data_IF_761745167533
#
_entry.id   IF_761745167533
#
_cell.length_a   1.000
_cell.length_b   1.000
_cell.length_c   1.000
_cell.angle_alpha   90.00
_cell.angle_beta   90.00
_cell.angle_gamma   90.00
#
_symmetry.space_group_name_H-M   'P 1'
#
loop_
_entity.id
_entity.type
_entity.pdbx_description
1 polymer ?
#
# COMPACT_ATOMS: atom_id res chain seq x y z
N UNK A 1 2.18 -16.81 21.77
CA UNK A 1 2.14 -15.75 22.53
C UNK A 1 0.82 -14.96 22.02
N UNK A 2 0.11 -14.51 23.07
CA UNK A 2 -1.34 -14.20 22.89
C UNK A 2 -1.45 -12.74 21.85
N UNK A 3 -2.22 -12.70 21.32
CA UNK A 3 -2.64 -11.35 20.64
C UNK A 3 -2.84 -10.14 21.59
N UNK A 4 -2.17 -9.26 21.03
CA UNK A 4 -2.70 -7.96 21.73
C UNK A 4 -4.60 -7.51 21.70
N UNK A 5 -5.25 -7.64 20.86
CA UNK A 5 -6.10 -7.53 20.46
C UNK A 5 -7.36 -8.83 20.24
N UNK A 6 -8.07 -8.79 20.63
CA UNK A 6 -9.46 -10.34 20.30
C UNK A 6 -9.54 -9.70 18.74
N UNK A 7 -9.27 -8.65 18.04
CA UNK A 7 -9.72 -8.61 16.68
C UNK A 7 -8.40 -8.87 16.05
N UNK A 8 -6.83 -8.61 16.25
CA UNK A 8 -5.73 -8.81 15.94
C UNK A 8 -5.65 -10.62 15.51
N UNK A 9 -6.60 -11.24 16.72
CA UNK A 9 -6.32 -12.83 16.67
C UNK A 9 -7.04 -13.41 15.50
N UNK A 10 -8.54 -12.30 15.38
CA UNK A 10 -9.71 -12.88 14.02
C UNK A 10 -9.00 -12.75 13.16
N UNK A 11 -8.42 -11.51 12.95
CA UNK A 11 -8.00 -11.22 11.46
C UNK A 11 -6.39 -12.54 10.97
N UNK A 12 -5.63 -12.58 12.17
CA UNK A 12 -5.10 -13.67 11.37
C UNK A 12 -5.71 -15.15 11.35
N UNK A 13 -6.73 -15.50 12.31
CA UNK A 13 -7.26 -16.94 11.82
C UNK A 13 -8.03 -16.51 10.59
N UNK A 14 -8.96 -15.16 10.35
CA UNK A 14 -9.48 -15.33 9.20
C UNK A 14 -8.84 -14.91 8.05
N UNK A 15 -7.58 -14.25 7.94
CA UNK A 15 -7.08 -13.82 6.38
C UNK A 15 -5.97 -14.26 6.29
N UNK A 16 -5.03 -15.13 7.43
CA UNK A 16 -3.62 -15.06 6.87
C UNK A 16 -3.41 -16.85 7.16
N UNK A 17 -4.31 -17.23 8.58
CA UNK A 17 -3.62 -19.04 8.95
C UNK A 17 -4.15 -19.90 7.51
N UNK A 18 -3.32 -20.94 7.51
CA UNK A 18 -3.72 -22.08 6.42
C UNK A 18 -4.39 -22.84 7.31
N UNK A 19 -4.54 -23.09 8.43
CA UNK A 19 -5.34 -23.92 8.99
C UNK A 19 -5.92 -23.35 10.26
N UNK A 20 -7.53 -23.81 10.65
CA UNK A 20 -7.68 -23.73 12.17
C UNK A 20 -6.84 -23.18 13.57
N UNK A 21 -5.99 -24.79 13.01
CA UNK A 21 -5.27 -24.99 14.58
C UNK A 21 -3.56 -24.16 14.20
N UNK A 22 -3.38 -23.73 13.23
CA UNK A 22 -2.26 -22.55 12.84
C UNK A 22 -1.92 -21.92 13.86
N UNK A 23 -0.82 -21.60 14.81
CA UNK A 23 -0.35 -20.40 15.92
C UNK A 23 0.08 -19.67 14.91
N UNK A 24 0.42 -18.51 15.66
CA UNK A 24 1.24 -17.35 15.10
C UNK A 24 2.72 -17.41 14.78
N UNK A 25 3.27 -18.09 16.14
CA UNK A 25 4.45 -18.38 16.06
C UNK A 25 4.86 -19.75 14.73
N UNK A 26 3.59 -20.76 14.78
CA UNK A 26 3.82 -21.19 13.35
C UNK A 26 4.26 -20.61 11.74
N UNK A 27 3.28 -19.46 11.82
CA UNK A 27 3.39 -18.84 10.64
C UNK A 27 4.08 -18.02 11.12
N UNK A 28 4.74 -17.04 12.12
CA UNK A 28 6.35 -16.62 12.00
C UNK A 28 7.39 -17.98 11.02
N UNK A 29 7.70 -18.66 11.44
CA UNK A 29 8.69 -19.34 11.28
C UNK A 29 8.51 -19.96 9.79
N UNK A 30 7.05 -20.54 9.74
CA UNK A 30 6.92 -20.58 8.07
C UNK A 30 7.70 -19.76 7.21
N UNK A 31 6.89 -18.52 7.68
CA UNK A 31 6.84 -17.31 6.60
C UNK A 31 8.79 -16.52 6.71
N UNK A 32 9.89 -16.73 7.55
CA UNK A 32 11.09 -16.89 7.65
C UNK A 32 11.62 -18.18 6.50
N UNK A 33 11.34 -19.39 7.14
CA UNK A 33 12.01 -21.09 6.63
C UNK A 33 11.76 -20.47 4.60
N UNK A 34 10.80 -20.03 4.20
CA UNK A 34 9.70 -20.42 3.40
C UNK A 34 10.52 -19.08 2.21
N UNK A 35 10.73 -18.05 2.96
CA UNK A 35 11.15 -16.73 2.48
C UNK A 35 12.61 -16.81 1.98
N UNK A 36 13.26 -16.79 3.43
CA UNK A 36 15.11 -16.90 3.79
C UNK A 36 15.66 -18.37 3.37
N UNK A 37 15.08 -19.05 3.91
CA UNK A 37 15.67 -20.64 4.15
C UNK A 37 15.41 -21.32 3.12
N UNK A 38 15.01 -22.54 2.76
CA UNK A 38 14.95 -23.79 1.62
C UNK A 38 14.03 -24.82 1.71
N UNK A 39 12.60 -24.39 3.02
CA UNK A 39 11.53 -24.79 3.13
C UNK A 39 10.40 -24.66 1.90
N UNK A 40 10.79 -23.77 1.19
CA UNK A 40 10.40 -24.32 -0.19
C UNK A 40 10.57 -25.02 -1.48
N UNK A 41 11.31 -25.94 -1.23
CA UNK A 41 12.22 -27.09 -1.88
C UNK A 41 13.50 -26.69 -2.70
N UNK A 42 13.58 -25.40 -2.86
CA UNK A 42 14.52 -25.19 -3.39
C UNK A 42 16.29 -25.29 -2.76
N UNK A 43 17.09 -25.25 -3.05
CA UNK A 43 18.70 -25.99 -3.35
C UNK A 43 19.48 -24.96 -1.60
N UNK A 44 19.19 -23.49 -2.03
CA UNK A 44 19.53 -22.74 -1.43
C UNK A 44 19.21 -21.80 -0.17
N UNK A 45 19.11 -21.77 0.79
CA UNK A 45 19.49 -20.53 1.79
C UNK A 45 19.98 -19.01 1.72
N UNK A 46 19.05 -18.67 1.12
CA UNK A 46 19.46 -16.98 1.28
C UNK A 46 19.96 -16.37 2.25
N UNK A 47 19.58 -16.99 3.82
CA UNK A 47 20.08 -16.14 4.86
C UNK A 47 20.85 -17.10 5.82
N UNK A 48 21.54 -16.82 6.41
CA UNK A 48 22.50 -18.01 7.96
C UNK A 48 21.01 -18.17 8.75
N UNK A 49 21.92 -19.08 8.98
CA UNK A 49 20.46 -20.01 10.25
C UNK A 49 20.31 -18.95 11.55
N UNK A 50 21.57 -18.29 12.12
CA UNK A 50 21.56 -17.50 12.83
C UNK A 50 20.34 -15.91 13.07
N UNK A 51 20.74 -15.82 11.83
CA UNK A 51 20.08 -14.45 11.20
C UNK A 51 18.45 -14.55 11.15
N UNK A 52 18.08 -15.73 10.17
CA UNK A 52 16.90 -16.95 10.56
C UNK A 52 16.11 -17.13 11.74
N UNK A 53 16.84 -17.43 12.65
CA UNK A 53 16.08 -17.42 13.65
C UNK A 53 15.78 -16.47 14.52
N UNK A 54 16.89 -15.38 14.68
CA UNK A 54 16.64 -14.35 15.21
C UNK A 54 15.51 -13.50 14.61
N UNK A 55 15.16 -13.11 13.63
CA UNK A 55 14.34 -12.55 12.29
C UNK A 55 13.05 -13.72 12.93
N UNK A 56 13.00 -15.10 12.92
CA UNK A 56 11.73 -15.58 13.29
C UNK A 56 11.50 -15.15 14.86
N UNK A 57 12.05 -14.81 15.72
CA UNK A 57 11.85 -14.59 16.58
C UNK A 57 11.70 -12.94 16.49
N UNK A 58 11.88 -11.54 15.91
CA UNK A 58 11.27 -10.36 15.38
C UNK A 58 9.93 -10.87 14.87
N UNK A 59 9.55 -11.66 14.07
CA UNK A 59 8.42 -11.77 13.57
C UNK A 59 7.15 -12.17 14.88
N UNK A 60 7.77 -13.15 15.59
CA UNK A 60 6.95 -13.78 16.69
C UNK A 60 6.51 -12.28 17.41
N UNK A 61 7.37 -11.79 17.83
CA UNK A 61 7.35 -10.70 18.57
C UNK A 61 6.85 -9.19 18.09
N UNK A 62 6.58 -9.40 16.82
CA UNK A 62 5.68 -8.60 15.76
C UNK A 62 6.47 -7.43 16.26
N UNK A 63 7.60 -7.20 16.19
CA UNK A 63 8.65 -5.96 15.76
C UNK A 63 8.74 -5.91 14.45
N UNK A 64 8.66 -6.91 13.83
CA UNK A 64 8.68 -6.91 12.10
C UNK A 64 7.34 -7.31 11.60
N UNK A 65 7.06 -7.48 11.21
CA UNK A 65 6.10 -7.70 10.21
C UNK A 65 6.09 -7.65 8.46
N UNK A 66 5.99 -8.68 8.07
CA UNK A 66 6.31 -8.74 6.75
C UNK A 66 5.07 -7.81 5.72
N UNK A 67 4.41 -7.83 4.58
CA UNK A 67 3.27 -7.07 4.20
C UNK A 67 2.80 -8.46 4.03
N UNK A 68 1.58 -7.76 3.85
CA UNK A 68 0.36 -9.04 4.32
C UNK A 68 0.44 -10.25 3.02
N UNK A 69 1.26 -9.98 2.11
CA UNK A 69 1.22 -10.95 1.19
C UNK A 69 1.97 -12.16 1.49
N UNK A 70 3.35 -11.89 1.98
CA UNK A 70 3.84 -12.87 2.60
C UNK A 70 3.41 -13.88 3.80
N UNK A 71 3.06 -12.78 4.71
CA UNK A 71 1.94 -13.78 5.31
C UNK A 71 0.77 -14.48 5.37
N UNK A 72 0.20 -14.09 3.78
CA UNK A 72 -0.51 -15.14 3.28
C UNK A 72 0.05 -16.31 2.37
N UNK A 73 0.90 -15.99 1.53
CA UNK A 73 1.58 -17.06 0.50
C UNK A 73 2.78 -17.86 1.29
N UNK A 74 3.41 -17.45 2.12
CA UNK A 74 4.64 -18.35 2.71
C UNK A 74 3.35 -19.49 3.27
N UNK A 75 4.35 -20.79 2.52
CA UNK A 75 3.65 -22.16 2.71
C UNK A 75 2.61 -22.70 1.99
N UNK A 76 2.14 -21.72 1.03
CA UNK A 76 1.19 -22.06 0.06
C UNK A 76 1.79 -21.84 -1.57
N UNK A 77 1.62 -23.03 -2.56
CA UNK A 77 1.87 -23.12 -4.02
C UNK A 77 2.36 -22.22 -4.32
N UNK A 78 1.50 -20.85 -4.64
CA UNK A 78 2.04 -19.41 -5.03
C UNK A 78 2.70 -18.51 -3.85
N UNK A 79 3.46 -17.74 -4.36
CA UNK A 79 4.70 -16.83 -3.81
C UNK A 79 4.63 -15.76 -4.46
N UNK A 80 3.13 -15.20 -4.94
CA UNK A 80 2.66 -13.67 -5.05
C UNK A 80 3.26 -12.59 -3.66
N UNK A 81 4.49 -12.48 -3.68
CA UNK A 81 4.92 -11.46 -2.60
C UNK A 81 4.78 -10.44 -2.74
N UNK A 82 4.77 -9.63 -3.45
CA UNK A 82 4.79 -8.04 -4.30
C UNK A 82 3.44 -7.69 -3.79
N UNK A 83 3.44 -6.77 -3.78
CA UNK A 83 2.10 -5.74 -2.82
C UNK A 83 1.89 -4.49 -3.68
N UNK A 84 2.58 -4.19 -4.69
CA UNK A 84 2.71 -2.56 -5.39
C UNK A 84 3.51 -3.44 -6.95
N UNK A 85 2.19 -2.50 -7.77
CA UNK A 85 2.55 -2.47 -9.53
C UNK A 85 2.70 -1.19 -10.03
N UNK A 86 3.41 -1.00 -10.72
CA UNK A 86 3.58 0.59 -11.46
C UNK A 86 2.99 0.34 -12.85
N UNK A 87 2.29 1.03 -13.56
CA UNK A 87 2.39 0.79 -15.06
C UNK A 87 2.52 2.27 -15.79
N UNK A 88 2.16 2.39 -17.00
CA UNK A 88 2.12 3.32 -17.29
C UNK A 88 1.40 2.99 -18.79
N UNK A 89 0.71 3.60 -19.64
CA UNK A 89 0.53 4.19 -20.77
C UNK A 89 1.49 4.43 -21.59
N UNK A 90 2.16 4.11 -22.56
CA UNK A 90 3.54 3.73 -22.49
C UNK A 90 3.22 4.80 -24.30
N UNK A 91 2.20 4.38 -24.66
CA UNK A 91 1.58 4.74 -26.17
C UNK A 91 0.47 4.87 -26.12
N UNK A 92 -0.81 5.27 -27.05
CA UNK A 92 -2.11 6.12 -27.05
C UNK A 92 -2.36 5.51 -28.44
N UNK A 93 -2.15 4.16 -28.45
CA UNK A 93 -2.23 2.96 -29.50
C UNK A 93 -3.65 1.87 -29.04
N UNK A 94 -4.34 1.08 -29.53
CA UNK A 94 -5.35 -0.36 -29.15
C UNK A 94 -4.30 -0.86 -28.81
N UNK A 95 -3.12 -1.38 -29.10
CA UNK A 95 -2.31 -2.27 -28.45
C UNK A 95 -2.20 -2.17 -27.29
N UNK A 96 -1.68 -0.52 -27.08
CA UNK A 96 -0.85 -0.23 -25.49
C UNK A 96 -1.69 0.14 -24.54
N UNK A 97 -3.21 0.64 -24.68
CA UNK A 97 -4.45 0.08 -24.14
C UNK A 97 -4.93 -1.14 -23.51
N UNK A 98 -4.87 -2.00 -24.63
CA UNK A 98 -5.03 -3.44 -24.11
C UNK A 98 -4.26 -4.06 -23.54
N UNK A 99 -2.46 -3.75 -23.85
CA UNK A 99 -1.74 -4.01 -22.90
C UNK A 99 -1.59 -3.89 -21.35
N UNK A 100 -2.10 -2.48 -21.00
CA UNK A 100 -2.27 -1.96 -19.95
C UNK A 100 -3.36 -2.82 -19.62
N UNK A 101 -4.33 -2.67 -20.22
CA UNK A 101 -5.39 -3.43 -19.43
C UNK A 101 -5.07 -4.89 -18.95
N UNK A 102 -4.59 -5.68 -19.97
CA UNK A 102 -3.72 -6.84 -19.92
C UNK A 102 -2.87 -6.94 -17.99
N UNK A 103 -2.34 -6.24 -18.69
CA UNK A 103 -1.34 -6.42 -17.32
C UNK A 103 -1.12 -5.91 -16.05
N UNK A 104 -2.56 -5.10 -16.03
CA UNK A 104 -2.92 -4.66 -14.55
C UNK A 104 -3.56 -5.36 -13.83
N UNK A 105 -4.47 -6.16 -14.82
CA UNK A 105 -5.50 -7.22 -14.20
C UNK A 105 -4.76 -8.44 -14.00
N UNK A 106 -3.70 -9.16 -14.60
CA UNK A 106 -2.87 -9.97 -14.00
C UNK A 106 -2.13 -9.67 -13.06
N UNK A 107 -1.55 -8.39 -12.33
CA UNK A 107 -1.15 -8.00 -11.26
C UNK A 107 -2.21 -7.81 -10.04
N UNK A 108 -3.37 -7.67 -10.10
CA UNK A 108 -4.27 -7.90 -9.90
C UNK A 108 -5.04 -9.38 -9.35
N UNK A 109 -4.71 -9.88 -10.50
CA UNK A 109 -5.25 -11.26 -9.61
C UNK A 109 -4.17 -12.45 -8.91
N UNK A 110 -3.12 -11.65 -8.79
CA UNK A 110 -2.06 -11.92 -7.79
C UNK A 110 -2.60 -11.79 -6.52
N UNK A 111 -3.37 -10.22 -6.48
CA UNK A 111 -3.94 -9.68 -5.47
C UNK A 111 -2.65 -8.63 -4.80
N UNK A 112 -1.79 -8.02 -5.51
CA UNK A 112 -0.94 -7.12 -5.56
C UNK A 112 -2.40 -5.88 -6.14
N UNK A 113 -1.83 -4.41 -5.21
CA UNK A 113 -1.92 -3.03 -6.04
C UNK A 113 -1.62 -2.94 -7.35
N UNK A 114 -2.40 -1.90 -7.60
CA UNK A 114 -1.62 -1.48 -9.03
C UNK A 114 -1.74 0.10 -9.22
N UNK A 115 -0.91 0.77 -9.86
CA UNK A 115 -0.83 2.37 -10.07
C UNK A 115 -1.00 1.92 -12.03
N UNK A 116 -1.29 3.15 -12.76
CA UNK A 116 -0.70 3.65 -13.70
C UNK A 116 -1.04 5.21 -13.98
N UNK A 117 -0.06 5.98 -14.53
CA UNK A 117 0.13 7.23 -15.44
C UNK A 117 -0.62 7.31 -16.81
N UNK A 118 -1.67 7.44 -16.87
CA UNK A 118 -2.44 7.53 -18.35
C UNK A 118 -2.14 9.12 -18.99
N UNK A 119 -0.90 9.94 -18.87
CA UNK A 119 -1.34 11.37 -19.53
C UNK A 119 -0.92 11.43 -20.69
N UNK A 120 -0.59 10.29 -21.18
CA UNK A 120 0.01 10.10 -22.44
C UNK A 120 -1.47 9.90 -23.92
N UNK A 121 -2.64 9.36 -22.81
CA UNK A 121 -3.91 9.31 -23.67
C UNK A 121 -4.30 10.47 -24.00
N UNK A 122 -4.76 10.26 -25.68
CA UNK A 122 -4.83 11.37 -26.39
C UNK A 122 -6.32 12.08 -25.68
N UNK A 123 -6.53 13.07 -25.88
CA UNK A 123 -7.63 14.15 -25.37
C UNK A 123 -9.16 13.75 -26.07
N UNK A 124 -10.44 13.70 -25.58
CA UNK A 124 -11.76 13.53 -26.03
C UNK A 124 -11.55 14.37 -26.89
N UNK A 125 -12.37 13.79 -28.04
CA UNK A 125 -12.83 14.82 -29.37
C UNK A 125 -12.03 15.01 -30.40
N UNK A 126 -10.41 14.84 -30.15
CA UNK A 126 -9.35 14.77 -31.08
C UNK A 126 -9.99 13.88 -32.34
N UNK A 127 -9.77 14.47 -33.31
CA UNK A 127 -9.94 13.64 -34.90
C UNK A 127 -8.90 12.51 -34.60
N UNK A 128 -9.67 11.32 -35.14
CA UNK A 128 -8.81 10.28 -35.18
C UNK A 128 -8.25 10.39 -37.59
N UNK A 129 -7.38 10.36 -37.74
CA UNK A 129 -6.72 10.38 -39.08
C UNK A 129 -6.89 8.77 -39.63
N UNK A 130 -6.55 7.75 -38.73
CA UNK A 130 -6.91 6.86 -39.90
C UNK A 130 -8.09 6.21 -40.01
N UNK A 131 -8.88 6.01 -38.81
CA UNK A 131 -10.00 5.10 -38.75
C UNK A 131 -11.73 6.43 -38.53
N UNK A 132 -11.16 7.58 -39.04
CA UNK A 132 -12.42 8.62 -38.84
C UNK A 132 -12.83 8.59 -37.21
N UNK A 133 -14.19 9.49 -37.17
CA UNK A 133 -14.25 10.28 -36.09
C UNK A 133 -13.34 10.73 -34.92
N UNK A 134 -13.53 11.01 -33.86
CA UNK A 134 -13.13 11.65 -32.73
C UNK A 134 -12.52 10.51 -31.73
N UNK A 135 -11.57 10.66 -31.05
CA UNK A 135 -11.34 9.88 -29.45
C UNK A 135 -11.82 10.18 -28.28
N UNK A 136 -12.02 9.11 -27.73
CA UNK A 136 -12.98 8.91 -26.14
C UNK A 136 -12.41 9.54 -25.10
N UNK A 137 -11.28 9.88 -25.08
CA UNK A 137 -10.37 10.71 -24.50
C UNK A 137 -9.97 9.41 -23.08
N UNK A 138 -9.23 9.65 -21.75
CA UNK A 138 -8.84 8.53 -21.26
C UNK A 138 -10.06 8.32 -20.19
N UNK A 139 -10.75 8.98 -19.77
CA UNK A 139 -12.17 8.22 -19.36
C UNK A 139 -12.65 6.77 -19.34
N UNK A 140 -13.25 6.36 -20.59
CA UNK A 140 -13.13 5.10 -21.15
C UNK A 140 -12.15 3.70 -20.53
N UNK A 141 -10.61 4.09 -20.81
CA UNK A 141 -10.21 3.49 -20.20
C UNK A 141 -10.27 2.95 -18.69
N UNK A 142 -10.32 4.11 -17.78
CA UNK A 142 -10.49 4.07 -16.50
C UNK A 142 -11.86 3.43 -16.07
N UNK A 143 -12.32 3.76 -16.47
CA UNK A 143 -13.74 2.72 -16.37
C UNK A 143 -14.07 1.54 -16.60
N UNK A 144 -12.65 0.93 -17.82
CA UNK A 144 -12.45 -0.50 -17.96
C UNK A 144 -11.70 -0.90 -17.22
N UNK A 145 -10.95 -0.50 -16.60
CA UNK A 145 -9.80 -0.30 -15.94
C UNK A 145 -10.90 -0.62 -14.51
N UNK A 146 -11.46 0.19 -13.73
CA UNK A 146 -12.56 0.14 -12.90
C UNK A 146 -13.28 -1.26 -13.02
N UNK A 147 -13.94 -1.75 -14.01
CA UNK A 147 -14.69 -2.73 -14.05
C UNK A 147 -13.89 -3.94 -14.07
N UNK A 148 -12.38 -3.85 -13.73
CA UNK A 148 -11.22 -5.01 -13.70
C UNK A 148 -11.76 -5.09 -12.44
N UNK A 149 -11.48 -4.36 -11.90
CA UNK A 149 -11.06 -4.01 -10.71
C UNK A 149 -12.27 -4.43 -9.91
N UNK A 150 -13.41 -4.44 -9.97
CA UNK A 150 -14.39 -5.06 -9.52
C UNK A 150 -14.89 -6.23 -9.98
N UNK A 151 -14.72 -6.84 -10.67
CA UNK A 151 -15.05 -8.12 -11.31
C UNK A 151 -13.95 -9.34 -11.22
N UNK A 152 -12.76 -9.02 -10.75
CA UNK A 152 -11.75 -10.17 -10.48
C UNK A 152 -11.16 -10.08 -9.26
N UNK A 153 -11.77 -11.30 -9.05
CA UNK A 153 -11.43 -12.30 -7.37
C UNK A 153 -10.50 -11.99 -6.81
N UNK A 154 -9.44 -11.44 -5.87
CA UNK A 154 -7.86 -11.63 -5.88
C UNK A 154 -7.91 -12.81 -4.77
N UNK A 155 -6.74 -13.46 -4.66
CA UNK A 155 -6.39 -14.59 -3.73
C UNK A 155 -6.64 -13.61 -2.41
N UNK A 156 -7.46 -14.48 -1.55
CA UNK A 156 -7.38 -13.79 -0.17
C UNK A 156 -8.52 -13.33 -0.02
N UNK A 157 -9.65 -13.06 -0.94
CA UNK A 157 -10.87 -12.12 -0.51
C UNK A 157 -10.67 -10.94 -0.44
N UNK A 158 -9.61 -10.17 -0.90
CA UNK A 158 -9.33 -9.00 -0.95
C UNK A 158 -10.03 -8.23 -1.61
N UNK A 159 -10.20 -6.92 -2.07
CA UNK A 159 -10.75 -5.80 -2.78
C UNK A 159 -9.89 -5.54 -3.97
N UNK A 160 -9.99 -4.93 -5.03
CA UNK A 160 -8.66 -4.83 -5.67
C UNK A 160 -8.51 -3.21 -5.10
N UNK A 161 -7.21 -2.77 -4.95
CA UNK A 161 -6.78 -1.56 -5.15
C UNK A 161 -5.76 -0.83 -6.20
N UNK A 162 -6.75 0.33 -6.76
CA UNK A 162 -6.28 0.17 -8.11
C UNK A 162 -5.63 1.92 -7.89
N UNK A 163 -4.83 2.72 -8.70
CA UNK A 163 -4.23 4.05 -8.83
C UNK A 163 -4.68 4.53 -10.11
N UNK A 164 -5.17 5.59 -10.54
CA UNK A 164 -4.60 6.46 -11.80
C UNK A 164 -4.24 7.68 -11.12
N UNK A 165 -3.86 8.38 -12.43
CA UNK A 165 -2.96 9.47 -12.32
C UNK A 165 -2.89 10.22 -13.75
N UNK A 166 -3.18 11.46 -14.38
CA UNK A 166 -2.94 11.85 -15.63
C UNK A 166 -2.08 13.63 -15.21
N UNK A 167 -1.07 13.97 -15.81
CA UNK A 167 -0.48 15.34 -16.06
C UNK A 167 -1.71 16.10 -15.89
N UNK A 168 -1.91 17.57 -15.21
CA UNK A 168 -2.58 18.59 -14.57
C UNK A 168 -2.58 19.88 -16.25
N UNK A 169 -1.48 19.84 -17.15
CA UNK A 169 -2.01 19.77 -18.49
C UNK A 169 -2.88 19.12 -19.45
N UNK A 170 -3.07 17.97 -18.76
CA UNK A 170 -4.05 17.34 -20.42
C UNK A 170 -5.39 18.35 -20.02
N UNK A 171 -6.09 18.30 -21.49
CA UNK A 171 -6.99 18.71 -21.62
C UNK A 171 -8.01 18.09 -21.51
N UNK A 172 -8.21 16.95 -20.80
CA UNK A 172 -8.99 16.09 -20.17
C UNK A 172 -9.14 16.35 -18.58
N UNK A 173 -8.18 17.31 -18.08
CA UNK A 173 -8.39 17.24 -16.75
C UNK A 173 -9.40 17.79 -15.80
N UNK A 174 -10.01 19.02 -16.86
CA UNK A 174 -11.65 19.27 -15.85
C UNK A 174 -12.69 18.00 -15.94
N UNK A 175 -12.46 16.94 -17.17
CA UNK A 175 -13.36 16.15 -16.53
C UNK A 175 -12.54 15.07 -16.14
N UNK A 176 -11.77 15.02 -15.39
CA UNK A 176 -10.85 13.70 -14.45
C UNK A 176 -11.10 14.22 -13.51
N UNK A 177 -11.10 15.22 -13.09
CA UNK A 177 -11.26 16.07 -11.91
C UNK A 177 -12.70 15.99 -11.32
N UNK A 178 -13.70 15.64 -11.91
CA UNK A 178 -15.24 15.63 -11.91
C UNK A 178 -15.86 14.30 -12.12
N UNK A 179 -14.77 13.51 -12.22
CA UNK A 179 -15.14 11.88 -12.75
C UNK A 179 -15.69 11.59 -11.77
N UNK A 180 -15.34 11.84 -10.25
CA UNK A 180 -16.10 11.06 -9.17
C UNK A 180 -16.54 12.25 -8.22
N UNK A 181 -16.93 13.12 -8.42
CA UNK A 181 -18.15 13.78 -8.17
C UNK A 181 -19.43 13.68 -7.76
N UNK A 182 -19.47 12.05 -7.25
CA UNK A 182 -20.70 11.52 -6.90
C UNK A 182 -22.02 12.44 -6.29
N UNK A 183 -21.75 13.79 -5.47
CA UNK A 183 -22.81 14.27 -5.30
C UNK A 183 -23.45 15.21 -6.29
N UNK A 184 -22.71 15.25 -7.35
CA UNK A 184 -23.13 16.23 -8.58
C UNK A 184 -23.52 14.78 -9.46
N UNK A 185 -23.51 14.20 -9.41
CA UNK A 185 -24.16 12.73 -10.63
C UNK A 185 -25.16 12.16 -9.90
N UNK A 186 -26.55 12.94 -10.76
CA UNK A 186 -28.02 11.87 -10.75
C UNK A 186 -27.78 10.92 -10.75
N UNK A 187 -29.42 9.68 -10.31
CA UNK A 187 -29.00 8.56 -10.54
C UNK A 187 -30.74 8.67 -11.79
N UNK A 188 -29.97 8.10 -13.20
CA UNK A 188 -30.91 8.28 -13.93
C UNK A 188 -32.53 8.08 -13.66
N UNK A 189 -33.68 9.24 -13.54
CA UNK A 189 -34.84 8.98 -13.25
C UNK A 189 -34.92 9.03 -11.68
N UNK A 190 -34.65 9.18 -10.85
CA UNK A 190 -34.61 9.83 -9.82
C UNK A 190 -34.02 11.05 -9.08
N UNK A 191 -34.20 11.81 -8.06
CA UNK A 191 -34.04 12.66 -7.56
C UNK A 191 -32.63 12.52 -6.03
N UNK A 192 -32.00 11.10 -6.35
CA UNK A 192 -30.83 10.68 -5.67
C UNK A 192 -29.56 10.87 -6.33
N UNK A 193 -28.99 11.16 -5.47
CA UNK A 193 -27.52 11.12 -5.80
C UNK A 193 -26.85 10.26 -5.82
N UNK A 194 -25.50 9.73 -6.73
CA UNK A 194 -24.71 8.84 -6.60
C UNK A 194 -24.02 8.78 -5.35
N UNK A 195 -23.66 9.42 -4.54
CA UNK A 195 -23.65 9.89 -2.97
C UNK A 195 -24.62 9.32 -2.00
N UNK A 196 -25.77 9.94 -2.09
CA UNK A 196 -26.12 9.40 -1.30
C UNK A 196 -27.21 7.91 -1.31
N UNK A 197 -26.81 7.22 -2.81
CA UNK A 197 -27.27 6.03 -3.41
C UNK A 197 -26.00 5.00 -2.17
N UNK A 198 -24.74 5.29 -2.30
CA UNK A 198 -23.62 5.12 -1.82
C UNK A 198 -23.73 5.01 0.10
N UNK A 199 -24.25 6.11 0.38
CA UNK A 199 -23.92 5.94 1.75
C UNK A 199 -25.38 5.14 2.49
N UNK A 200 -26.20 4.98 1.78
CA UNK A 200 -27.26 4.24 1.62
C UNK A 200 -26.96 2.50 1.98
N UNK A 201 -26.11 2.43 0.59
CA UNK A 201 -25.81 1.17 0.78
C UNK A 201 -24.52 0.95 0.09
N UNK A 202 -23.36 0.78 0.44
CA UNK A 202 -21.86 0.45 0.20
C UNK A 202 -21.69 0.12 -0.85
N UNK A 203 -21.74 -1.36 -1.40
CA UNK A 203 -22.16 -2.06 -2.45
C UNK A 203 -23.00 -0.93 -3.70
N UNK A 204 -23.64 -0.23 -3.39
CA UNK A 204 -23.80 0.42 -5.14
C UNK A 204 -23.11 0.99 -5.72
N UNK A 205 -23.25 0.84 -6.88
CA UNK A 205 -22.51 1.02 -8.61
C UNK A 205 -21.52 2.43 -8.24
N UNK A 206 -20.71 3.22 -8.43
CA UNK A 206 -20.88 4.27 -8.56
C UNK A 206 -19.20 3.99 -9.36
N UNK A 207 -19.16 5.34 -10.60
CA UNK A 207 -18.29 6.08 -11.14
C UNK A 207 -17.11 5.72 -10.51
N UNK A 208 -16.34 4.64 -10.75
CA UNK A 208 -14.49 4.57 -10.74
C UNK A 208 -14.42 4.11 -8.86
N UNK A 209 -15.59 3.48 -8.41
CA UNK A 209 -15.44 3.73 -7.18
C UNK A 209 -13.95 2.30 -6.96
N UNK A 210 -13.26 1.55 -7.21
CA UNK A 210 -12.55 0.86 -7.26
C UNK A 210 -11.07 1.62 -7.50
N UNK A 211 -10.95 3.20 -7.52
CA UNK A 211 -9.47 3.16 -8.08
C UNK A 211 -9.61 4.41 -7.16
N UNK A 212 -8.52 4.92 -6.96
CA UNK A 212 -7.66 6.59 -6.36
C UNK A 212 -7.35 7.01 -7.69
N UNK A 213 -7.47 7.98 -7.76
CA UNK A 213 -7.16 9.27 -8.54
C UNK A 213 -6.68 10.47 -8.18
N UNK A 214 -5.61 10.81 -8.91
CA UNK A 214 -4.54 12.17 -8.49
C UNK A 214 -4.43 13.08 -9.92
N UNK A 215 -3.85 14.00 -9.94
CA UNK A 215 -2.95 14.93 -11.32
C UNK A 215 -1.56 14.78 -10.67
N UNK A 216 -0.70 14.87 -11.61
CA UNK A 216 0.36 14.81 -11.66
C UNK A 216 1.01 15.89 -11.99
N UNK A 217 1.68 16.89 -10.85
CA UNK A 217 1.87 18.24 -10.69
C UNK A 217 3.43 18.12 -11.17
N UNK A 218 4.17 18.90 -12.46
CA UNK A 218 5.45 18.86 -12.39
C UNK A 218 6.27 19.99 -11.99
N UNK A 219 7.59 20.46 -12.41
CA UNK A 219 8.09 21.40 -12.60
C UNK A 219 7.81 22.76 -13.56
N UNK A 220 7.31 22.47 -14.52
CA UNK A 220 6.17 23.39 -15.23
C UNK A 220 5.33 24.01 -14.37
N UNK A 221 4.13 23.29 -13.88
CA UNK A 221 3.34 23.89 -12.53
C UNK A 221 4.32 24.62 -11.50
N UNK A 222 5.31 24.32 -11.33
CA UNK A 222 6.31 24.97 -10.09
C UNK A 222 6.39 26.49 -10.88
N UNK A 223 6.41 26.59 -12.35
CA UNK A 223 7.71 28.06 -13.46
C UNK A 223 6.25 28.53 -13.13
N UNK A 224 5.02 28.00 -13.64
CA UNK A 224 3.96 28.63 -14.36
C UNK A 224 2.89 29.00 -13.01
N UNK A 225 2.72 28.05 -12.22
CA UNK A 225 1.64 28.29 -11.07
C UNK A 225 0.31 28.53 -11.80
N UNK A 226 -0.09 27.37 -12.46
CA UNK A 226 -1.11 27.07 -13.05
C UNK A 226 -2.58 27.06 -11.73
N UNK A 227 -2.84 28.36 -11.57
CA UNK A 227 -3.50 27.88 -10.04
C UNK A 227 -4.95 27.69 -10.72
N UNK A 228 -5.25 27.60 -11.84
CA UNK A 228 -6.90 27.00 -12.08
C UNK A 228 -7.39 25.71 -11.89
N UNK A 229 -6.40 25.14 -12.84
CA UNK A 229 -6.15 23.37 -12.41
C UNK A 229 -6.12 23.21 -10.92
N UNK A 230 -5.47 23.97 -10.55
CA UNK A 230 -5.09 23.40 -9.04
C UNK A 230 -5.67 23.80 -8.28
N UNK A 231 -6.29 24.72 -7.99
CA UNK A 231 -7.48 25.21 -7.16
C UNK A 231 -9.22 24.47 -7.53
N UNK A 232 -9.32 24.04 -8.66
CA UNK A 232 -10.13 23.18 -8.89
C UNK A 232 -10.29 21.90 -8.06
N UNK A 233 -8.71 21.25 -7.89
CA UNK A 233 -8.45 20.32 -7.77
C UNK A 233 -8.26 20.37 -6.32
N UNK A 234 -7.99 21.30 -5.39
CA UNK A 234 -8.36 21.60 -4.27
C UNK A 234 -9.74 21.74 -3.91
N UNK A 235 -10.57 22.16 -4.52
CA UNK A 235 -12.36 22.27 -4.27
C UNK A 235 -12.51 20.92 -4.26
N UNK A 236 -12.20 20.22 -5.45
CA UNK A 236 -12.71 18.51 -5.69
C UNK A 236 -12.03 18.09 -3.98
N UNK A 237 -11.33 17.99 -3.97
CA UNK A 237 -10.77 17.33 -2.88
C UNK A 237 -10.78 17.32 -1.56
N UNK A 238 -11.40 18.94 -1.33
CA UNK A 238 -12.00 19.31 -0.46
C UNK A 238 -13.32 18.76 -0.25
N UNK A 239 -14.30 18.51 -1.22
CA UNK A 239 -15.86 17.76 -1.72
C UNK A 239 -15.41 16.53 -1.56
N UNK A 240 -14.68 15.83 -2.07
CA UNK A 240 -14.87 14.37 -2.47
C UNK A 240 -13.69 13.38 -1.41
N UNK A 241 -12.72 13.72 -1.39
CA UNK A 241 -11.80 13.41 -0.58
C UNK A 241 -10.15 13.01 -1.81
N UNK A 242 -11.03 13.28 -3.36
CA UNK A 242 -10.31 13.33 -4.82
C UNK A 242 -10.59 13.92 -5.57
N UNK A 243 -9.52 14.76 -6.45
CA UNK A 243 -8.43 13.84 -6.44
C UNK A 243 -7.67 14.39 -5.77
N UNK A 244 -6.63 13.51 -5.55
CA UNK A 244 -5.16 13.22 -4.92
C UNK A 244 -4.29 14.71 -5.43
N UNK A 245 -2.44 14.49 -5.02
CA UNK A 245 -2.33 15.40 -5.67
C UNK A 245 -0.57 14.50 -5.97
N UNK A 246 -0.20 14.41 -6.94
CA UNK A 246 0.92 13.71 -7.35
C UNK A 246 2.64 14.76 -7.57
N UNK A 247 3.20 14.80 -6.51
CA UNK A 247 4.38 16.47 -6.88
C UNK A 247 5.52 15.39 -7.31
N UNK A 248 5.91 15.56 -8.52
CA UNK A 248 7.50 15.28 -9.32
C UNK A 248 8.20 16.29 -9.49
N UNK A 249 8.93 16.96 -9.06
CA UNK A 249 10.03 17.55 -9.01
C UNK A 249 11.08 17.77 -8.86
N UNK A 250 12.20 18.14 -9.66
CA UNK A 250 13.43 18.33 -9.84
C UNK A 250 14.07 16.94 -10.01
N UNK A 251 15.05 16.35 -9.36
CA UNK A 251 15.59 15.31 -9.84
C UNK A 251 14.59 13.88 -10.24
N UNK A 252 13.16 14.15 -9.49
CA UNK A 252 11.94 13.07 -9.37
C UNK A 252 10.94 13.51 -10.61
N UNK A 253 11.31 14.72 -11.06
CA UNK A 253 10.19 14.46 -11.82
C UNK A 253 9.38 13.52 -12.97
N UNK A 254 10.30 12.72 -13.29
CA UNK A 254 9.67 11.90 -14.19
C UNK A 254 9.40 10.37 -13.36
N UNK A 255 9.29 10.49 -11.98
CA UNK A 255 8.86 9.64 -11.06
C UNK A 255 7.59 9.87 -11.38
N UNK A 256 6.74 9.61 -11.91
CA UNK A 256 5.32 10.01 -12.13
C UNK A 256 4.75 9.06 -11.72
N UNK A 257 5.20 7.31 -11.91
CA UNK A 257 4.43 5.94 -11.25
C UNK A 257 4.37 5.73 -10.19
N UNK A 258 2.89 5.34 -9.86
CA UNK A 258 2.38 5.51 -8.02
C UNK A 258 2.17 3.86 -8.05
N UNK A 259 1.84 3.60 -6.75
CA UNK A 259 0.69 2.25 -6.68
C UNK A 259 -0.45 2.54 -5.88
N UNK A 260 -1.09 1.80 -5.80
CA UNK A 260 -2.38 1.90 -5.59
C UNK A 260 -2.20 3.11 -4.10
N UNK A 261 -1.51 2.68 -2.90
CA UNK A 261 -1.46 3.69 -2.20
C UNK A 261 -0.57 4.83 -1.99
N UNK A 262 0.27 5.31 -3.06
CA UNK A 262 1.32 6.26 -3.39
C UNK A 262 2.33 6.16 -2.72
N UNK A 263 2.60 5.34 -1.69
CA UNK A 263 4.09 4.94 -1.36
C UNK A 263 5.00 4.62 -2.08
N UNK A 264 4.93 4.36 -2.98
CA UNK A 264 6.61 3.59 -4.10
C UNK A 264 5.56 4.90 -5.31
N UNK A 265 7.38 5.55 -5.88
CA UNK A 265 7.23 6.33 -7.09
C UNK A 265 8.39 5.42 -7.96
N UNK A 266 8.19 5.50 -9.41
CA UNK A 266 8.80 4.89 -10.09
C UNK A 266 9.13 6.26 -11.45
N UNK A 267 9.91 5.78 -12.32
CA UNK A 267 10.31 5.91 -13.82
C UNK A 267 9.95 5.10 -14.84
N UNK A 268 10.11 3.67 -14.21
CA UNK A 268 10.07 2.53 -14.58
C UNK A 268 8.50 1.91 -14.87
N UNK A 269 8.00 1.74 -16.17
CA UNK A 269 7.18 0.84 -16.01
C UNK A 269 7.23 -0.56 -16.03
N UNK A 270 6.14 -1.52 -15.28
CA UNK A 270 6.28 -2.31 -14.51
C UNK A 270 7.23 -2.55 -13.53
N UNK A 271 7.69 -1.48 -12.84
CA UNK A 271 8.27 -1.61 -11.62
C UNK A 271 7.32 -2.37 -10.68
N UNK A 272 8.33 -2.79 -9.22
CA UNK A 272 7.59 -3.59 -8.58
C UNK A 272 8.08 -3.44 -7.03
N UNK A 273 7.51 -3.21 -6.04
CA UNK A 273 7.85 -3.36 -4.90
C UNK A 273 6.92 -4.61 -3.58
N UNK A 274 8.38 -4.90 -2.85
CA UNK A 274 7.53 -6.08 -2.08
C UNK A 274 7.79 -4.92 -0.56
N UNK A 275 6.69 -5.26 0.52
CA UNK A 275 6.40 -4.68 2.02
C UNK A 275 6.68 -5.41 3.34
N UNK A 276 7.50 -4.27 3.91
CA UNK A 276 7.62 -5.04 5.03
C UNK A 276 7.29 -3.88 6.05
N UNK A 277 6.98 -3.98 7.38
CA UNK A 277 7.13 -2.97 8.20
C UNK A 277 7.81 -3.11 10.08
N UNK A 278 8.67 -1.84 10.44
CA UNK A 278 9.13 -2.29 11.83
C UNK A 278 8.03 -1.87 12.65
N UNK A 279 7.27 -2.21 13.77
CA UNK A 279 6.57 -2.05 14.58
C UNK A 279 7.39 -1.20 15.76
N UNK A 280 7.52 -0.05 16.26
CA UNK A 280 8.35 1.36 16.67
C UNK A 280 7.83 0.64 18.11
N UNK A 281 6.82 0.57 18.34
CA UNK A 281 5.96 0.53 19.72
C UNK A 281 6.55 -1.39 20.48
N UNK A 282 7.83 -1.91 19.86
CA UNK A 282 7.57 -3.14 20.15
C UNK A 282 9.02 -3.12 20.42
N UNK A 283 9.38 -2.05 20.39
CA UNK A 283 11.32 -2.17 20.39
C UNK A 283 11.20 -0.65 21.61
N UNK A 284 12.47 -1.39 22.42
CA UNK A 284 12.52 -0.44 23.57
C UNK A 284 14.03 0.46 23.57
N UNK A 285 14.92 -0.67 22.75
CA UNK A 285 16.71 0.37 22.69
C UNK A 285 16.67 0.70 20.82
N UNK A 286 17.73 1.34 20.97
CA UNK A 286 18.36 1.58 19.63
C UNK A 286 18.61 0.56 18.81
N UNK A 287 19.65 0.00 19.77
CA UNK A 287 20.31 -1.36 19.20
C UNK A 287 19.72 -2.52 18.57
N UNK A 288 19.22 -2.61 19.42
CA UNK A 288 17.49 -3.52 18.89
C UNK A 288 16.84 -3.27 17.61
N UNK A 289 16.41 -1.37 17.87
CA UNK A 289 16.05 -1.27 16.27
C UNK A 289 16.85 -1.61 15.49
N UNK A 290 18.02 -0.94 15.49
CA UNK A 290 19.45 -1.45 14.59
C UNK A 290 19.22 -3.04 13.81
N UNK A 291 19.03 -3.80 15.00
CA UNK A 291 18.67 -5.25 14.30
C UNK A 291 18.05 -5.58 13.92
N UNK A 292 16.86 -5.15 14.66
CA UNK A 292 15.59 -5.59 13.56
C UNK A 292 15.77 -4.76 12.19
N UNK A 293 16.22 -3.55 12.28
CA UNK A 293 16.33 -2.63 10.50
C UNK A 293 17.45 -3.74 9.90
N UNK A 294 18.49 -4.18 10.04
CA UNK A 294 18.99 -5.25 9.59
C UNK A 294 18.84 -6.17 9.19
N UNK A 295 17.76 -7.18 9.81
CA UNK A 295 17.36 -8.58 9.58
C UNK A 295 16.03 -7.90 8.72
N UNK A 296 15.32 -7.40 8.97
CA UNK A 296 14.34 -7.08 8.07
C UNK A 296 14.29 -6.37 6.79
N UNK A 297 15.81 -5.96 6.12
CA UNK A 297 16.42 -5.37 4.93
C UNK A 297 16.57 -6.73 4.15
N UNK A 298 17.26 -7.77 5.25
CA UNK A 298 17.73 -8.84 4.55
C UNK A 298 16.55 -9.90 3.77
N UNK A 299 15.33 -10.06 4.71
CA UNK A 299 14.14 -10.52 4.66
C UNK A 299 13.78 -9.91 3.39
N UNK A 300 13.85 -8.58 2.83
CA UNK A 300 13.19 -8.20 1.53
C UNK A 300 14.44 -8.84 0.35
N UNK A 301 15.32 -8.11 0.81
CA UNK A 301 16.00 -8.75 -0.05
C UNK A 301 15.84 -10.18 -0.26
N UNK A 302 15.78 -11.15 0.28
CA UNK A 302 15.70 -12.93 0.14
C UNK A 302 14.03 -12.73 -0.60
N UNK A 303 13.25 -12.17 -0.22
CA UNK A 303 12.15 -12.19 -1.08
C UNK A 303 11.89 -11.52 -2.55
N UNK A 304 12.88 -10.56 -2.97
CA UNK A 304 13.13 -10.59 -4.60
C UNK A 304 13.55 -11.39 -5.42
N UNK A 305 14.00 -12.39 -4.74
CA UNK A 305 14.46 -13.68 -5.50
C UNK A 305 13.31 -14.77 -5.16
N UNK A 306 12.63 -14.90 -4.13
CA UNK A 306 11.51 -15.48 -4.08
C UNK A 306 10.47 -15.57 -4.31
N UNK A 307 9.92 -14.30 -4.87
CA UNK A 307 8.89 -13.49 -5.35
C UNK A 307 8.66 -14.46 -6.88
N UNK A 308 6.99 -14.91 -7.35
CA UNK A 308 6.70 -15.25 -8.36
C UNK A 308 5.93 -14.05 -9.03
N UNK A 309 6.47 -13.29 -10.36
CA UNK A 309 6.04 -12.59 -10.59
C UNK A 309 4.73 -13.16 -11.76
N UNK A 310 3.24 -11.79 -11.96
CA UNK A 310 2.59 -12.44 -13.22
C UNK A 310 2.95 -12.46 -14.33
N UNK A 311 4.21 -11.83 -15.07
CA UNK A 311 5.00 -11.95 -16.42
C UNK A 311 6.16 -11.34 -16.16
N UNK A 312 6.86 -11.40 -17.28
CA UNK A 312 8.08 -11.17 -17.84
C UNK A 312 8.94 -9.64 -17.57
N UNK A 313 7.98 -8.66 -18.08
CA UNK A 313 8.06 -7.35 -18.15
C UNK A 313 8.58 -6.84 -16.55
N UNK A 314 7.24 -7.26 -15.77
CA UNK A 314 7.86 -7.23 -14.59
C UNK A 314 9.12 -7.50 -13.31
N UNK A 315 9.42 -8.63 -13.99
CA UNK A 315 10.44 -9.75 -13.75
C UNK A 315 11.71 -8.88 -13.80
N UNK A 316 12.03 -8.03 -15.35
CA UNK A 316 13.05 -7.56 -15.71
C UNK A 316 13.28 -6.50 -15.19
N UNK A 317 12.21 -5.92 -14.98
CA UNK A 317 12.22 -4.44 -14.20
C UNK A 317 12.69 -4.48 -12.69
N UNK A 318 12.08 -5.27 -11.96
CA UNK A 318 12.28 -6.16 -10.82
C UNK A 318 13.80 -6.68 -10.79
N UNK A 319 14.31 -7.11 -11.31
CA UNK A 319 15.82 -7.05 -12.00
C UNK A 319 16.77 -6.29 -11.90
N UNK A 320 16.24 -4.88 -12.82
CA UNK A 320 16.95 -3.68 -12.65
C UNK A 320 16.87 -2.85 -11.59
N UNK A 321 15.66 -3.22 -10.84
CA UNK A 321 15.64 -1.96 -9.88
C UNK A 321 15.78 -2.31 -8.38
N UNK A 322 15.39 -3.71 -8.15
CA UNK A 322 15.82 -4.56 -6.63
C UNK A 322 14.62 -3.74 -5.82
N UNK A 323 13.80 -3.34 -6.38
CA UNK A 323 13.73 -2.03 -4.80
C UNK A 323 13.00 -2.63 -3.55
N UNK A 324 13.54 -2.40 -2.98
CA UNK A 324 12.78 -2.45 -1.35
C UNK A 324 11.36 -1.53 -1.24
N UNK A 325 10.51 -1.81 -0.19
CA UNK A 325 9.69 -0.78 0.74
C UNK A 325 9.92 -1.35 2.34
N UNK A 326 10.90 -1.30 2.79
CA UNK A 326 10.91 -0.97 4.40
C UNK A 326 10.10 -0.26 4.93
N UNK A 327 9.57 -0.37 6.36
CA UNK A 327 8.17 1.22 6.53
C UNK A 327 8.42 0.91 8.20
N UNK A 328 7.92 1.82 8.43
CA UNK A 328 7.18 2.18 10.06
C UNK A 328 5.74 1.54 10.53
N UNK A 329 5.68 1.33 11.82
CA UNK A 329 4.22 1.09 12.27
C UNK A 329 4.46 1.54 13.59
N UNK A 330 3.01 1.88 14.26
CA UNK A 330 3.55 2.13 15.74
C UNK A 330 3.98 3.33 16.56
N UNK A 331 4.48 4.38 15.57
CA UNK A 331 5.09 5.18 15.95
C UNK A 331 4.31 6.23 16.89
N UNK A 332 2.94 6.53 16.62
CA UNK A 332 2.45 7.30 17.86
C UNK A 332 2.79 6.60 19.46
N UNK A 333 1.94 5.20 19.36
CA UNK A 333 2.15 4.57 20.30
C UNK A 333 3.66 4.62 21.01
N UNK A 334 4.88 4.62 20.34
CA UNK A 334 5.96 4.68 20.38
C UNK A 334 6.26 5.92 21.31
N UNK A 335 5.71 7.03 20.58
CA UNK A 335 5.89 8.52 21.16
C UNK A 335 5.56 8.63 22.75
N UNK A 336 4.10 7.48 22.62
CA UNK A 336 3.38 7.69 23.94
C UNK A 336 3.94 7.37 25.05
N UNK A 337 4.56 5.76 24.64
CA UNK A 337 5.27 5.26 25.65
C UNK A 337 6.38 5.84 26.32
N UNK A 338 7.07 6.89 25.66
CA UNK A 338 8.22 7.54 25.83
C UNK A 338 7.62 9.03 26.68
N UNK A 339 6.24 9.47 26.64
CA UNK A 339 5.94 10.52 27.05
C UNK A 339 5.47 11.67 26.43
N UNK A 340 5.43 11.38 24.80
CA UNK A 340 5.85 11.97 23.92
C UNK A 340 4.28 12.68 23.28
N UNK A 341 3.86 13.80 22.72
CA UNK A 341 2.94 13.47 21.93
C UNK A 341 3.30 13.31 20.55
N UNK A 342 2.36 13.50 19.62
CA UNK A 342 2.55 13.55 18.37
C UNK A 342 3.22 14.36 17.18
N UNK A 343 4.93 14.29 18.18
CA UNK A 343 5.65 15.71 17.61
C UNK A 343 7.14 14.71 17.37
N UNK A 344 7.77 15.77 16.45
CA UNK A 344 8.88 14.93 16.42
C UNK A 344 10.23 15.16 17.39
N UNK A 345 10.58 14.09 18.15
CA UNK A 345 11.67 14.96 19.55
C UNK A 345 13.37 14.14 19.03
N UNK A 346 14.24 14.33 19.66
CA UNK A 346 15.69 13.84 19.30
C UNK A 346 16.13 12.41 19.33
N UNK A 347 15.27 11.87 20.07
CA UNK A 347 15.14 10.49 20.14
C UNK A 347 14.78 9.97 19.01
N UNK A 348 13.59 10.23 18.34
CA UNK A 348 13.17 9.92 17.36
C UNK A 348 13.40 10.08 15.56
N UNK A 349 14.35 11.48 15.79
CA UNK A 349 15.37 11.98 14.74
C UNK A 349 16.67 11.08 14.84
N UNK A 350 17.01 10.45 16.34
CA UNK A 350 17.82 9.86 15.84
C UNK A 350 17.76 8.16 15.47
N UNK A 351 16.34 7.99 15.68
CA UNK A 351 16.36 6.32 15.56
C UNK A 351 16.03 6.47 13.93
N UNK A 352 15.33 7.73 13.20
CA UNK A 352 15.32 7.84 11.81
C UNK A 352 15.98 7.79 11.23
N UNK A 353 17.70 8.62 11.50
CA UNK A 353 19.00 8.54 11.27
C UNK A 353 19.13 6.90 10.98
N UNK A 354 19.39 5.95 11.85
CA UNK A 354 19.74 4.55 11.97
C UNK A 354 18.77 4.05 11.23
N UNK A 355 17.23 4.18 11.05
CA UNK A 355 16.44 3.59 9.97
C UNK A 355 17.08 3.69 8.36
N UNK A 356 17.27 5.07 8.71
CA UNK A 356 17.95 5.24 6.93
C UNK A 356 19.25 4.07 6.85
N UNK A 357 20.31 4.88 7.28
CA UNK A 357 21.69 4.02 7.20
C UNK A 357 21.51 2.85 7.23
N UNK A 358 20.90 1.99 8.18
CA UNK A 358 21.00 0.69 8.50
C UNK A 358 19.92 -0.39 6.65
N UNK A 359 19.06 0.16 7.36
CA UNK A 359 18.20 -0.22 5.60
C UNK A 359 18.79 -0.27 4.85
N UNK A 360 19.81 0.85 4.04
CA UNK A 360 20.18 1.33 3.10
C UNK A 360 21.97 -0.54 2.85
N UNK A 361 22.53 0.19 4.08
CA UNK A 361 23.79 -0.86 4.45
C UNK A 361 23.46 -2.32 4.17
N UNK A 362 22.23 -3.00 4.97
CA UNK A 362 22.04 -3.94 5.41
C UNK A 362 21.46 -4.30 3.70
N UNK A 363 20.49 -3.88 2.74
CA UNK A 363 19.96 -4.56 2.06
C UNK A 363 21.28 -4.34 0.75
N UNK A 364 22.10 -3.45 0.54
CA UNK A 364 23.76 -3.50 -0.09
C UNK A 364 24.35 -4.55 -0.09
N UNK A 365 24.55 -5.26 1.41
CA UNK A 365 25.91 -6.15 1.42
C UNK A 365 24.71 -7.37 1.35
N UNK A 366 23.74 -7.57 1.42
CA UNK A 366 22.84 -8.75 1.20
C UNK A 366 22.43 -8.59 -0.09
N UNK A 367 22.39 -7.70 -0.99
CA UNK A 367 22.34 -7.36 -2.84
C UNK A 367 23.58 -8.11 -2.98
N UNK A 368 24.73 -7.41 -2.71
CA UNK A 368 26.14 -7.90 -2.97
C UNK A 368 26.16 -9.70 -3.21
N UNK A 369 25.84 -10.19 -1.72
CA UNK A 369 26.39 -11.09 -1.42
C UNK A 369 25.42 -12.28 -2.53
N UNK A 370 24.13 -11.91 -2.74
CA UNK A 370 23.08 -12.42 -3.69
C UNK A 370 23.41 -12.25 -5.09
N UNK A 371 24.66 -11.72 -5.43
CA UNK A 371 24.81 -10.96 -6.56
C UNK A 371 23.35 -10.73 -7.34
N UNK A 372 22.61 -9.60 -6.87
CA UNK A 372 21.66 -8.67 -7.05
C UNK A 372 22.28 -7.50 -7.56
N UNK A 373 21.49 -6.62 -8.14
CA UNK A 373 21.34 -5.02 -8.25
C UNK A 373 21.29 -4.25 -7.21
N UNK A 374 21.85 -3.62 -7.08
CA UNK A 374 21.73 -2.90 -5.66
C UNK A 374 19.94 -1.86 -5.73
N UNK A 375 19.53 -1.59 -4.42
CA UNK A 375 18.10 -1.59 -4.70
C UNK A 375 18.05 0.71 -5.11
N UNK A 376 17.07 0.31 -6.28
CA UNK A 376 16.73 2.05 -6.12
C UNK A 376 15.88 2.43 -5.29
N UNK A 377 15.01 1.80 -4.51
CA UNK A 377 14.49 2.59 -3.30
C UNK A 377 14.49 0.98 -2.36
N UNK A 378 14.64 2.01 -0.54
CA UNK A 378 14.86 0.61 0.22
C UNK A 378 13.73 0.80 1.11
N UNK A 379 12.98 1.77 1.11
CA UNK A 379 12.24 2.36 2.21
C UNK A 379 10.74 2.80 1.41
N UNK A 380 9.63 2.30 2.15
CA UNK A 380 8.62 3.24 1.76
C UNK A 380 7.43 2.98 3.03
N UNK A 381 6.66 4.02 3.47
CA UNK A 381 5.56 3.87 4.37
C UNK A 381 4.46 3.69 4.18
N UNK A 382 3.99 3.06 3.92
CA UNK A 382 2.93 2.14 3.79
C UNK A 382 1.80 2.07 4.71
N UNK A 383 0.45 2.28 4.48
CA UNK A 383 -0.37 2.08 4.99
C UNK A 383 -0.47 1.13 6.38
N UNK A 384 -0.11 -0.07 6.05
CA UNK A 384 -0.06 -1.14 7.30
C UNK A 384 -1.45 -1.38 8.05
N UNK A 385 -2.78 -1.15 7.12
CA UNK A 385 -3.92 -1.41 7.76
C UNK A 385 -4.19 -2.86 8.69
N UNK A 386 -3.88 -3.77 8.15
CA UNK A 386 -4.11 -5.17 8.00
C UNK A 386 -3.10 -5.59 9.22
N UNK A 387 -1.63 -5.17 8.79
CA UNK A 387 -0.76 -6.22 9.85
C UNK A 387 -0.52 -4.83 11.45
N UNK A 388 -0.64 -3.47 11.02
CA UNK A 388 -0.95 -2.55 12.40
C UNK A 388 -2.06 -3.28 13.36
N UNK A 389 -3.38 -3.54 12.44
CA UNK A 389 -4.29 -4.22 13.48
C UNK A 389 -3.74 -5.71 13.79
N UNK A 390 -3.05 -6.43 13.34
CA UNK A 390 -3.03 -7.68 13.65
C UNK A 390 -2.22 -7.43 15.14
N UNK A 391 -1.10 -6.81 15.08
CA UNK A 391 -0.48 -6.64 16.06
C UNK A 391 -1.05 -5.33 17.15
N UNK A 392 -1.89 -5.12 16.65
CA UNK A 392 -2.57 -4.32 18.08
C UNK A 392 -1.99 -2.67 18.11
N UNK A 393 -1.51 -2.33 16.93
CA UNK A 393 -0.86 -1.25 17.66
C UNK A 393 -0.88 0.09 15.83
N UNK A 394 -0.70 1.11 16.05
CA UNK A 394 -1.04 2.58 15.27
C UNK A 394 -0.30 2.31 13.73
N UNK A 395 -1.18 2.84 12.46
CA UNK A 395 -1.13 2.14 11.08
C UNK A 395 0.22 3.34 11.07
N UNK A 396 1.06 2.28 9.99
CA UNK A 396 2.45 3.30 9.81
C UNK A 396 2.96 4.61 10.62
N UNK A 397 2.99 5.54 10.41
CA UNK A 397 3.39 6.51 10.41
C UNK A 397 2.11 7.90 11.30
N UNK A 398 0.63 7.06 10.77
CA UNK A 398 -0.40 8.02 11.36
C UNK A 398 -0.71 8.05 13.19
N UNK A 399 -1.08 9.04 13.48
CA UNK A 399 -1.30 9.36 14.64
C UNK A 399 -2.50 8.15 14.98
N UNK A 400 -3.08 8.37 16.39
CA UNK A 400 -4.39 7.56 16.89
C UNK A 400 -5.09 8.73 16.28
N UNK A 401 -6.46 8.21 15.58
CA UNK A 401 -7.61 8.77 14.92
C UNK A 401 -8.78 8.80 15.72
N UNK A 402 -8.70 7.61 16.32
CA UNK A 402 -10.32 7.77 17.72
C UNK A 402 -9.89 6.71 18.59
N UNK A 403 -9.73 6.89 19.53
CA UNK A 403 -9.90 5.99 20.64
C UNK A 403 -10.72 4.95 21.14
N UNK A 404 -11.81 4.82 20.49
CA UNK A 404 -13.26 3.67 20.10
C UNK A 404 -13.59 4.12 18.65
N UNK A 405 -14.02 2.81 17.73
CA UNK A 405 -15.04 3.56 16.60
C UNK A 405 -15.56 1.86 16.22
N UNK A 406 -17.01 2.29 15.70
CA UNK A 406 -17.73 1.34 14.87
C UNK A 406 -16.94 1.22 13.74
N UNK A 407 -16.34 -0.70 13.74
CA UNK A 407 -16.01 -0.66 12.39
C UNK A 407 -17.01 -1.71 11.52
N UNK A 408 -16.73 -1.75 10.11
CA UNK A 408 -17.57 -2.69 9.96
C UNK A 408 -17.19 -3.29 8.65
N UNK A 409 -17.39 -5.05 7.87
CA UNK A 409 -16.59 -5.28 7.44
C UNK A 409 -17.60 -6.22 6.54
N UNK A 410 -17.53 -6.64 5.39
CA UNK A 410 -18.64 -7.44 4.55
C UNK A 410 -17.99 -8.92 4.79
N UNK A 411 -19.30 -9.87 5.47
CA UNK A 411 -18.85 -11.08 5.61
C UNK A 411 -19.20 -11.96 4.34
N UNK A 412 -19.69 -13.52 4.52
CA UNK A 412 -20.09 -14.11 3.26
C UNK A 412 -21.13 -12.90 2.58
N UNK A 413 -21.20 -12.55 0.79
CA UNK A 413 -22.06 -11.74 0.38
C UNK A 413 -22.21 -10.73 0.83
N UNK A 414 -23.28 -10.16 1.19
CA UNK A 414 -23.85 -8.51 1.24
C UNK A 414 -23.66 -8.02 2.04
N UNK A 415 -23.96 -8.92 3.34
CA UNK A 415 -23.97 -9.18 4.84
C UNK A 415 -22.95 -8.45 5.89
N UNK A 416 -23.33 -7.03 6.23
CA UNK A 416 -22.41 -6.65 7.06
C UNK A 416 -22.38 -6.83 8.40
N UNK A 417 -20.93 -6.92 8.64
CA UNK A 417 -20.69 -7.07 10.22
C UNK A 417 -19.95 -5.61 10.94
N UNK A 418 -20.49 -5.22 12.33
CA UNK A 418 -20.41 -4.43 12.59
C UNK A 418 -20.00 -4.90 14.11
N UNK A 419 -18.85 -3.87 14.49
CA UNK A 419 -18.64 -4.42 16.04
C UNK A 419 -17.84 -3.09 16.52
N UNK A 420 -17.72 -2.96 17.45
CA UNK A 420 -17.44 -1.33 18.58
C UNK A 420 -15.83 -1.93 18.85
N UNK A 421 -14.78 -1.13 18.82
CA UNK A 421 -13.16 -1.67 19.37
C UNK A 421 -13.23 -0.38 20.22
N UNK A 422 -12.04 -0.08 20.93
CA UNK A 422 -11.27 0.41 21.65
C UNK A 422 -10.23 0.48 20.41
N UNK A 423 -9.14 1.14 20.10
CA UNK A 423 -7.98 1.42 19.73
C UNK A 423 -7.13 0.53 20.49
N UNK A 424 -6.08 -0.19 19.98
CA UNK A 424 -4.84 -1.33 20.87
C UNK A 424 -4.22 -0.23 21.74
N UNK A 425 -4.05 0.92 21.01
CA UNK A 425 -2.71 1.88 21.84
C UNK A 425 -3.55 2.35 23.26
N UNK A 426 -4.96 2.95 22.87
CA UNK A 426 -5.66 3.05 23.93
C UNK A 426 -6.19 1.97 24.86
N UNK A 427 -6.36 1.47 24.69
CA UNK A 427 -6.73 0.23 25.41
C UNK A 427 -4.85 -0.10 26.41
N UNK A 428 -3.85 -0.60 25.81
CA UNK A 428 -2.72 -0.91 25.86
C UNK A 428 -2.55 0.33 27.16
N UNK A 429 -2.31 2.01 26.89
CA UNK A 429 -2.71 2.67 28.06
C UNK A 429 -3.35 2.28 29.58
N UNK A 430 -4.47 2.33 28.79
CA UNK A 430 -5.58 2.26 29.81
C UNK A 430 -5.42 0.93 30.74
N UNK A 431 -4.38 -0.37 30.21
CA UNK A 431 -4.13 -1.61 30.93
C UNK A 431 -3.14 -0.99 31.98
N UNK A 432 -2.20 0.32 31.25
CA UNK A 432 -0.80 0.56 32.65
C UNK A 432 -1.50 1.51 33.36
N UNK A 433 -3.15 1.93 33.73
CA UNK A 433 -3.46 2.60 34.85
C UNK A 433 -3.53 3.88 34.22
N UNK A 434 -3.69 4.65 33.06
CA UNK A 434 -3.70 6.16 32.52
C UNK A 434 -5.56 5.92 32.94
N UNK A 435 -5.85 6.83 33.15
CA UNK A 435 -7.11 7.08 34.11
C UNK A 435 -8.30 7.77 32.91
N UNK A 436 -9.21 6.66 32.20
CA UNK A 436 -9.55 6.68 31.19
C UNK A 436 -10.95 7.80 30.96
N UNK A 437 -11.29 8.17 32.22
CA UNK A 437 -12.43 9.45 32.35
C UNK A 437 -11.87 10.57 32.32
N UNK A 438 -10.70 10.48 32.16
CA UNK A 438 -9.93 11.83 31.58
C UNK A 438 -10.27 12.24 30.23
N UNK A 439 -10.20 11.02 29.41
CA UNK A 439 -10.09 10.52 27.61
C UNK A 439 -10.97 11.06 27.25
N UNK A 440 -10.77 12.31 26.44
CA UNK A 440 -12.04 12.38 25.63
C UNK A 440 -11.64 12.21 23.93
N UNK A 441 -10.61 12.61 23.27
CA UNK A 441 -10.10 12.56 22.06
C UNK A 441 -8.73 11.89 22.05
N UNK A 442 -8.21 11.84 21.03
CA UNK A 442 -6.65 11.02 20.84
C UNK A 442 -5.99 12.05 21.15
N UNK A 443 -6.47 13.54 21.59
CA UNK A 443 -5.20 14.60 22.06
C UNK A 443 -4.81 14.55 23.57
N UNK A 444 -5.67 13.46 24.13
CA UNK A 444 -5.45 13.51 25.78
C UNK A 444 -5.03 12.40 26.01
N UNK A 445 -4.02 11.78 25.25
CA UNK A 445 -3.40 10.38 25.15
C UNK A 445 -2.26 11.27 25.34
#
# INVERSE_FOLDING_TARGET
>A
MTFRTQFGETIFKTKYASTPLETWEDRANTIVNYVCGNADGTKNNLMEKTDRDELAKNVREMKFLPGGRYIYYAGRPARFYNNCYLHKLEDDTREAWSHLTKSMMSCLMTGGGVGADISIARPSGRRLNRTGGVASGPLPLMKTINAVGKNVMQGGGRRSAIYMSMNHQHEDAPSFLSSKNWHEIMIPGTDITVADAKKADFNFDAPLDMMNISLNYDDAWLRDKDTDTFMQNCRQAMMTGEPGFSFNFGDKQDETLRNACCEITSSDPHDVCNLGSINLANIDTLDDFKDVVHLASKFLVCGLIRAELPYEEVQKVRQKNSRLGLGLMGLHEWLLQRGHGYEMCDELKQWLKVYRDESERSANEHCDRLFLNQPKGYRAIAPTGSIATLAGTTSGVEPVFSLAYRRRWITEGTKWKYQYMIDGTAQALIDKGIDHTKIETAYDL
#
